data_IF_274124531131
#
_entry.id   IF_274124531131
#
_cell.length_a   1.000
_cell.length_b   1.000
_cell.length_c   1.000
_cell.angle_alpha   90.00
_cell.angle_beta   90.00
_cell.angle_gamma   90.00
#
_symmetry.space_group_name_H-M   'P 1'
#
loop_
_entity.id
_entity.type
_entity.pdbx_description
1 polymer ?
#
# COMPACT_ATOMS: atom_id res chain seq x y z
N UNK A 1 -24.26 14.68 23.36
CA UNK A 1 -22.76 14.62 23.11
C UNK A 1 -21.77 14.76 21.68
N UNK A 2 -22.27 16.22 21.19
CA UNK A 2 -21.30 17.07 20.29
C UNK A 2 -19.64 16.33 20.06
N UNK A 3 -19.21 15.28 19.77
CA UNK A 3 -17.76 15.32 19.97
C UNK A 3 -16.98 16.23 19.36
N UNK A 4 -16.71 17.33 19.41
CA UNK A 4 -15.61 17.97 18.94
C UNK A 4 -15.27 18.10 17.78
N UNK A 5 -15.95 17.98 16.56
CA UNK A 5 -15.63 17.72 15.45
C UNK A 5 -13.95 18.34 14.64
N UNK A 6 -13.29 19.29 15.40
CA UNK A 6 -12.06 19.45 15.54
C UNK A 6 -10.85 19.03 16.39
N UNK A 7 -11.14 18.04 16.90
CA UNK A 7 -10.08 16.85 17.61
C UNK A 7 -8.74 16.86 16.99
N UNK A 8 -8.34 16.65 15.24
CA UNK A 8 -7.58 16.60 14.47
C UNK A 8 -6.70 17.47 14.67
N UNK A 9 -6.95 18.94 15.24
CA UNK A 9 -7.02 19.85 15.14
C UNK A 9 -6.43 20.91 16.68
N UNK A 10 -6.67 19.98 17.99
CA UNK A 10 -6.42 20.28 19.08
C UNK A 10 -5.72 19.43 20.06
N UNK A 11 -6.06 17.95 19.70
CA UNK A 11 -5.48 16.95 20.58
C UNK A 11 -3.53 17.04 20.58
N UNK A 12 -3.43 16.76 21.57
CA UNK A 12 -1.92 16.57 21.55
C UNK A 12 -1.09 15.93 20.30
N UNK A 13 -0.14 16.38 19.16
CA UNK A 13 -0.03 15.69 18.45
C UNK A 13 0.75 14.19 18.58
N UNK A 14 1.52 13.95 19.78
CA UNK A 14 2.22 12.64 19.84
C UNK A 14 1.17 11.58 20.74
N UNK A 15 -0.21 12.10 21.32
CA UNK A 15 -1.20 11.51 21.47
C UNK A 15 -2.17 10.69 20.15
N UNK A 16 -2.00 11.90 19.27
CA UNK A 16 -3.14 11.99 18.13
C UNK A 16 -2.50 11.39 17.02
N UNK A 17 -1.03 11.21 16.98
CA UNK A 17 -0.56 10.08 16.04
C UNK A 17 -0.69 8.47 16.58
N UNK A 18 -0.08 8.40 17.98
CA UNK A 18 -0.22 6.83 18.70
C UNK A 18 -1.45 6.58 18.55
N UNK A 19 -2.94 7.31 18.76
CA UNK A 19 -4.15 6.91 18.52
C UNK A 19 -4.40 6.69 17.07
N UNK A 20 -4.36 6.88 16.05
CA UNK A 20 -4.31 7.11 14.38
C UNK A 20 -3.41 5.69 14.16
N UNK A 21 -2.20 5.37 14.79
CA UNK A 21 -1.22 4.59 14.01
C UNK A 21 -1.09 3.54 14.19
N UNK A 22 -1.62 3.19 15.66
CA UNK A 22 -1.55 2.03 16.67
C UNK A 22 -2.57 0.94 15.31
N UNK A 23 -3.98 1.61 15.58
CA UNK A 23 -4.99 0.81 14.43
C UNK A 23 -4.55 0.59 12.95
N UNK A 24 -3.68 1.43 11.98
CA UNK A 24 -3.36 1.26 11.08
C UNK A 24 -2.55 0.16 11.13
N UNK A 25 -1.64 0.12 11.98
CA UNK A 25 -0.34 -1.13 11.74
C UNK A 25 -1.22 -2.41 11.93
N UNK A 26 -1.72 -2.21 13.14
CA UNK A 26 -2.44 -3.12 13.52
C UNK A 26 -3.66 -3.83 11.74
N UNK A 27 -3.81 -2.81 11.33
CA UNK A 27 -5.02 -3.29 9.96
C UNK A 27 -4.01 -4.31 8.65
N UNK A 28 -2.79 -3.02 8.32
CA UNK A 28 -1.69 -3.82 7.51
C UNK A 28 -1.37 -5.29 8.33
N UNK A 29 -0.66 -5.75 9.45
CA UNK A 29 -0.80 -7.09 10.22
C UNK A 29 -1.62 -7.53 10.26
N UNK A 30 -2.69 -7.75 10.15
CA UNK A 30 -4.14 -8.53 9.91
C UNK A 30 -4.36 -8.81 8.59
N UNK A 31 -4.10 -7.86 7.77
CA UNK A 31 -4.10 -7.95 6.20
C UNK A 31 -3.13 -8.85 5.54
N UNK A 32 -1.80 -8.89 6.10
CA UNK A 32 -1.05 -10.08 5.77
C UNK A 32 -0.62 -10.90 6.11
N UNK A 33 -1.96 -11.25 7.52
CA UNK A 33 -1.98 -12.44 8.10
C UNK A 33 -2.80 -13.35 7.78
N UNK A 34 -3.68 -12.76 6.99
CA UNK A 34 -5.05 -13.21 6.61
C UNK A 34 -4.85 -14.35 5.44
N UNK A 35 -3.88 -13.03 4.57
CA UNK A 35 -3.14 -13.76 3.14
C UNK A 35 -2.18 -14.99 3.00
N UNK A 36 -1.38 -15.00 4.67
CA UNK A 36 -0.74 -16.34 4.73
C UNK A 36 -1.92 -17.18 5.05
N UNK A 37 -2.43 -17.12 6.04
CA UNK A 37 -3.35 -17.60 6.15
C UNK A 37 -4.34 -18.81 4.95
N UNK A 38 -4.49 -17.84 3.92
CA UNK A 38 -5.44 -18.33 2.73
C UNK A 38 -4.49 -19.48 1.71
N UNK A 39 -3.20 -18.57 1.93
CA UNK A 39 -2.27 -19.83 0.89
C UNK A 39 -1.78 -20.61 1.87
N UNK A 40 -1.87 -20.91 3.23
CA UNK A 40 -2.03 -22.44 3.85
C UNK A 40 -2.91 -23.06 3.39
N UNK A 41 -4.01 -22.55 3.45
CA UNK A 41 -5.70 -23.58 3.20
C UNK A 41 -5.52 -23.92 1.91
N UNK A 42 -5.53 -23.12 0.73
CA UNK A 42 -4.91 -23.48 -0.33
C UNK A 42 -3.95 -24.91 -0.47
N UNK A 43 -2.78 -24.22 -0.11
CA UNK A 43 -1.37 -25.37 -0.09
C UNK A 43 -2.01 -26.92 0.44
N UNK A 44 -2.73 -26.70 1.61
CA UNK A 44 -3.13 -27.95 2.38
C UNK A 44 -4.44 -29.16 1.62
N UNK A 45 -5.16 -28.56 0.54
CA UNK A 45 -5.83 -29.26 -0.18
C UNK A 45 -5.81 -30.33 -0.29
N UNK A 46 -6.83 -31.40 -0.20
CA UNK A 46 -6.09 -32.67 -0.46
C UNK A 46 -5.86 -33.21 -2.00
N UNK A 47 -6.01 -32.82 -2.62
CA UNK A 47 -5.99 -33.17 -4.57
C UNK A 47 -5.44 -31.62 -4.91
N UNK A 48 -4.33 -31.22 -5.70
CA UNK A 48 -3.54 -30.57 -6.07
C UNK A 48 -3.12 -29.33 -5.60
N UNK A 49 -2.65 -29.38 -4.39
CA UNK A 49 -2.88 -28.07 -3.25
C UNK A 49 -1.96 -27.15 -4.01
N UNK A 50 -0.33 -28.00 -4.27
CA UNK A 50 0.24 -27.32 -4.78
C UNK A 50 0.38 -27.03 -6.13
N UNK A 51 -0.12 -27.26 -7.11
CA UNK A 51 -0.26 -27.20 -8.24
C UNK A 51 -1.80 -26.05 -8.29
N UNK A 52 -2.77 -25.96 -7.13
CA UNK A 52 -3.75 -24.93 -7.29
C UNK A 52 -3.03 -23.83 -6.19
N UNK A 53 -1.90 -23.70 -5.40
CA UNK A 53 -1.01 -22.93 -5.21
C UNK A 53 -0.92 -21.97 -6.16
N UNK A 54 0.07 -22.42 -6.69
CA UNK A 54 0.99 -22.16 -8.09
C UNK A 54 -0.36 -21.38 -8.86
N UNK A 55 -1.39 -21.90 -9.07
CA UNK A 55 -2.48 -21.16 -10.13
C UNK A 55 -2.45 -19.94 -9.57
N UNK A 56 -2.91 -19.94 -8.29
CA UNK A 56 -3.82 -18.56 -7.55
C UNK A 56 -2.51 -17.50 -7.32
N UNK A 57 -1.56 -18.22 -7.31
CA UNK A 57 0.49 -17.27 -6.96
C UNK A 57 0.09 -16.70 -8.44
N UNK A 58 -0.23 -17.07 -9.67
CA UNK A 58 -0.07 -16.44 -10.94
C UNK A 58 -1.19 -14.98 -11.18
N UNK A 59 -2.13 -15.45 -9.98
CA UNK A 59 -3.30 -14.18 -9.72
C UNK A 59 -2.77 -13.08 -9.23
N UNK A 60 -1.73 -13.24 -8.48
CA UNK A 60 -1.33 -12.01 -7.30
C UNK A 60 -1.25 -10.66 -8.29
N UNK A 61 -0.05 -10.84 -9.37
CA UNK A 61 0.07 -9.41 -9.72
C UNK A 61 -1.01 -8.91 -10.45
N UNK A 62 -2.08 -9.36 -10.98
CA UNK A 62 -3.21 -9.27 -11.10
C UNK A 62 -3.98 -8.25 -10.14
N UNK A 63 -3.87 -9.26 -9.08
CA UNK A 63 -5.13 -8.45 -7.69
C UNK A 63 -4.35 -7.25 -6.87
N UNK A 64 -2.67 -7.43 -7.21
CA UNK A 64 -2.45 -6.53 -7.06
C UNK A 64 -2.74 -5.15 -8.10
N UNK A 65 -2.54 -5.56 -9.31
CA UNK A 65 -2.73 -4.44 -10.06
C UNK A 65 -4.45 -3.88 -9.65
N UNK A 66 -5.43 -4.55 -9.51
CA UNK A 66 -6.35 -4.11 -9.32
C UNK A 66 -7.08 -3.67 -7.53
N UNK A 67 -5.78 -4.02 -6.78
CA UNK A 67 -5.70 -2.71 -5.38
C UNK A 67 -4.85 -1.48 -5.95
N UNK A 68 -4.04 -1.12 -6.70
CA UNK A 68 -3.16 0.03 -7.10
C UNK A 68 -4.24 0.90 -7.41
N UNK A 69 -5.36 0.33 -8.51
CA UNK A 69 -6.55 1.25 -9.05
C UNK A 69 -7.56 1.28 -7.61
N UNK A 70 -7.28 0.76 -6.58
CA UNK A 70 -7.98 0.79 -5.11
C UNK A 70 -7.58 2.06 -4.50
N UNK A 71 -6.06 2.39 -4.65
CA UNK A 71 -5.14 3.02 -4.02
C UNK A 71 -5.14 4.23 -4.87
N UNK A 72 -5.36 4.22 -6.30
CA UNK A 72 -5.08 5.52 -7.23
C UNK A 72 -6.32 6.54 -6.58
N UNK A 73 -7.58 6.09 -6.55
CA UNK A 73 -8.86 7.19 -5.76
C UNK A 73 -8.67 7.42 -4.99
N UNK A 74 -8.11 6.35 -4.02
CA UNK A 74 -8.57 6.61 -2.86
C UNK A 74 -7.12 7.20 -1.52
N UNK A 75 -6.11 6.73 -2.04
CA UNK A 75 -4.47 7.76 -1.68
C UNK A 75 -4.68 9.24 -2.18
N UNK A 76 -5.26 9.50 -3.27
CA UNK A 76 -5.84 10.66 -3.91
C UNK A 76 -6.81 11.92 -3.10
N UNK A 77 -8.09 10.47 -3.20
CA UNK A 77 -9.42 11.63 -2.82
C UNK A 77 -9.53 11.95 -0.54
N UNK A 78 -8.65 11.36 -0.10
CA UNK A 78 -9.05 11.04 1.25
C UNK A 78 -8.10 12.05 1.79
N UNK A 79 -6.55 12.13 1.34
CA UNK A 79 -6.10 13.26 1.98
C UNK A 79 -6.76 14.82 1.62
N UNK A 80 -7.18 14.74 0.10
CA UNK A 80 -8.12 16.25 -0.31
C UNK A 80 -9.00 15.98 0.21
N UNK A 81 -10.17 15.60 0.94
CA UNK A 81 -11.20 15.69 1.64
C UNK A 81 -10.69 15.94 3.33
N UNK A 82 -9.77 15.43 3.27
CA UNK A 82 -8.95 15.62 4.88
C UNK A 82 -8.97 17.25 5.17
N UNK A 83 -8.21 17.74 4.08
CA UNK A 83 -7.71 18.82 3.59
C UNK A 83 -8.83 20.45 3.57
N UNK A 84 -9.85 19.70 2.88
CA UNK A 84 -11.21 20.32 2.55
C UNK A 84 -11.90 20.34 4.31
N UNK A 85 -12.19 19.25 4.47
CA UNK A 85 -12.25 19.40 6.15
C UNK A 85 -11.42 20.14 7.23
N UNK A 86 -10.35 20.27 7.03
CA UNK A 86 -9.63 21.41 7.66
C UNK A 86 -9.79 22.55 7.34
N UNK A 87 -10.45 23.50 6.30
CA UNK A 87 -10.95 24.49 6.11
C UNK A 87 -11.99 24.79 6.22
N UNK A 88 -12.82 24.04 7.13
CA UNK A 88 -14.32 23.86 7.32
C UNK A 88 -15.18 23.62 5.98
N UNK A 89 -14.60 23.87 4.83
CA UNK A 89 -15.51 23.55 3.70
C UNK A 89 -15.76 21.64 3.42
N UNK A 90 -16.77 21.12 3.85
CA UNK A 90 -17.24 19.84 4.55
C UNK A 90 -18.28 19.43 3.52
N UNK A 91 -18.36 20.36 2.63
CA UNK A 91 -19.11 20.30 1.21
C UNK A 91 -18.47 19.94 0.38
N UNK A 92 -17.23 20.30 -0.29
CA UNK A 92 -16.55 20.24 -0.99
C UNK A 92 -15.98 18.80 -0.53
N UNK A 93 -15.38 18.72 0.83
CA UNK A 93 -15.09 17.05 1.08
C UNK A 93 -16.30 16.63 1.02
N UNK A 94 -17.11 16.34 1.24
CA UNK A 94 -18.88 15.54 0.83
C UNK A 94 -18.17 15.34 -0.79
N UNK A 95 -18.60 16.29 -1.35
CA UNK A 95 -18.80 15.59 -3.01
C UNK A 95 -17.12 15.27 -3.01
N UNK A 96 -15.78 15.73 -2.81
CA UNK A 96 -14.88 14.70 -2.98
C UNK A 96 -15.22 13.27 -2.68
N UNK A 97 -15.66 12.84 -1.26
CA UNK A 97 -15.79 11.72 -0.91
C UNK A 97 -16.65 10.39 -2.05
N UNK A 98 -18.08 11.49 -2.40
CA UNK A 98 -18.95 11.26 -3.37
C UNK A 98 -18.76 10.83 -4.61
N UNK A 99 -17.64 11.56 -5.06
CA UNK A 99 -17.23 11.68 -6.49
C UNK A 99 -15.76 10.47 -6.86
N UNK A 100 -15.31 10.57 -5.75
CA UNK A 100 -14.41 9.31 -5.41
C UNK A 100 -14.87 7.68 -5.45
N UNK A 101 -15.95 7.81 -4.50
CA UNK A 101 -17.06 6.83 -4.64
C UNK A 101 -17.65 6.00 -5.76
N UNK A 102 -18.01 6.98 -6.33
CA UNK A 102 -18.82 6.90 -8.48
C UNK A 102 -17.63 6.41 -8.91
N UNK A 103 -16.72 7.16 -9.01
CA UNK A 103 -15.05 7.16 -9.87
C UNK A 103 -15.09 5.38 -9.42
N UNK A 104 -15.11 5.22 -7.91
CA UNK A 104 -14.52 3.85 -7.69
C UNK A 104 -15.16 2.55 -8.29
N UNK A 105 -16.63 2.70 -8.47
CA UNK A 105 -17.71 1.90 -9.31
C UNK A 105 -17.12 2.07 -10.36
N UNK A 106 -17.11 3.14 -11.25
CA UNK A 106 -16.92 2.82 -12.37
C UNK A 106 -15.35 2.25 -13.03
N UNK A 107 -14.25 2.24 -12.48
CA UNK A 107 -12.99 1.59 -12.64
C UNK A 107 -13.52 0.05 -11.87
N UNK A 108 -13.85 0.35 -11.08
CA UNK A 108 -14.31 -1.47 -10.55
C UNK A 108 -14.92 -2.53 -11.88
N UNK A 109 -16.19 -1.80 -12.34
CA UNK A 109 -16.85 -2.06 -13.42
C UNK A 109 -15.94 -2.00 -14.69
N UNK A 110 -15.42 -1.53 -15.11
CA UNK A 110 -14.46 -1.65 -16.62
C UNK A 110 -13.35 -2.69 -15.81
N UNK A 111 -12.58 -2.61 -14.69
CA UNK A 111 -11.49 -3.97 -14.02
C UNK A 111 -12.46 -5.17 -14.33
N UNK A 112 -13.86 -5.41 -14.02
CA UNK A 112 -14.14 -6.61 -14.09
C UNK A 112 -14.56 -6.81 -15.16
N UNK A 113 -15.24 -6.19 -16.05
CA UNK A 113 -15.31 -6.33 -17.43
C UNK A 113 -13.67 -6.95 -18.67
N UNK A 114 -12.80 -6.29 -18.12
CA UNK A 114 -11.96 -6.44 -18.29
C UNK A 114 -11.24 -8.02 -18.57
N UNK A 115 -11.52 -7.99 -16.96
CA UNK A 115 -10.81 -9.36 -15.98
C UNK A 115 -11.55 -10.70 -16.68
N UNK A 116 -13.15 -10.67 -17.13
CA UNK A 116 -14.05 -11.68 -17.24
C UNK A 116 -13.26 -11.91 -18.64
N UNK A 117 -12.61 -11.17 -19.68
CA UNK A 117 -13.06 -11.21 -20.96
C UNK A 117 -11.68 -11.66 -21.33
N UNK A 118 -10.64 -10.96 -20.63
CA UNK A 118 -9.56 -11.12 -21.17
C UNK A 118 -8.65 -12.36 -20.03
N UNK A 119 -9.10 -12.32 -19.48
CA UNK A 119 -8.15 -13.24 -17.85
C UNK A 119 -7.63 -14.43 -18.11
N UNK A 120 -8.04 -14.97 -19.55
CA UNK A 120 -7.13 -16.46 -19.59
C UNK A 120 -5.91 -15.93 -20.16
N UNK A 121 -6.39 -14.97 -21.26
CA UNK A 121 -4.73 -14.47 -22.12
C UNK A 121 -3.90 -14.10 -21.26
N UNK A 122 -4.58 -12.55 -20.03
CA UNK A 122 -3.77 -12.35 -18.86
C UNK A 122 -2.88 -12.98 -18.47
N UNK A 123 -3.15 -14.04 -17.83
CA UNK A 123 -3.05 -15.26 -16.64
C UNK A 123 -1.87 -16.06 -17.51
N UNK A 124 -1.98 -15.95 -19.24
CA UNK A 124 -0.99 -17.14 -19.75
C UNK A 124 0.21 -15.96 -19.88
N UNK A 125 -0.33 -14.67 -19.97
CA UNK A 125 0.98 -13.60 -20.42
C UNK A 125 1.25 -13.03 -19.07
N UNK A 126 1.03 -13.60 -17.89
CA UNK A 126 1.77 -13.39 -16.71
C UNK A 126 3.02 -14.48 -16.32
N UNK A 127 2.04 -15.77 -16.66
CA UNK A 127 3.42 -16.71 -16.43
C UNK A 127 2.70 -18.36 -15.86
N UNK A 128 0.95 -18.21 -16.37
CA UNK A 128 0.46 -19.42 -15.86
C UNK A 128 0.57 -20.44 -17.20
N UNK A 129 1.08 -21.79 -16.71
CA UNK A 129 1.19 -23.30 -17.46
C UNK A 129 -0.18 -23.51 -17.77
N UNK A 130 -0.10 -24.46 -18.83
CA UNK A 130 -1.35 -25.38 -18.95
C UNK A 130 -1.93 -26.04 -17.72
N UNK A 131 -0.61 -26.59 -16.99
CA UNK A 131 -1.49 -27.19 -16.12
C UNK A 131 -1.90 -26.40 -14.69
N UNK A 132 -1.64 -24.86 -14.95
CA UNK A 132 -2.32 -24.27 -13.74
C UNK A 132 -2.86 -22.57 -14.20
N UNK A 133 -2.65 -22.81 -15.67
CA UNK A 133 -4.23 -21.88 -16.14
C UNK A 133 -5.79 -22.14 -15.89
N UNK A 134 -5.87 -23.34 -15.50
CA UNK A 134 -7.58 -23.91 -15.24
C UNK A 134 -7.74 -23.34 -13.31
N UNK A 135 -6.73 -23.77 -12.59
CA UNK A 135 -6.91 -23.15 -11.21
C UNK A 135 -7.26 -21.44 -11.17
N UNK A 136 -6.34 -21.26 -12.07
CA UNK A 136 -5.82 -19.83 -12.05
C UNK A 136 -7.21 -18.77 -13.40
N UNK A 137 -7.95 -19.41 -14.05
CA UNK A 137 -9.11 -18.85 -14.56
C UNK A 137 -10.32 -18.97 -13.36
N UNK A 138 -10.10 -20.45 -12.85
CA UNK A 138 -11.28 -20.24 -11.68
C UNK A 138 -11.69 -19.39 -10.84
N UNK A 139 -10.12 -18.69 -10.16
CA UNK A 139 -10.08 -17.90 -9.41
C UNK A 139 -10.51 -16.66 -10.09
N UNK A 140 -9.75 -16.37 -10.79
CA UNK A 140 -9.67 -15.06 -11.05
C UNK A 140 -11.21 -14.55 -11.72
N UNK A 141 -12.11 -15.48 -12.08
CA UNK A 141 -13.36 -15.22 -12.68
C UNK A 141 -14.32 -14.94 -11.44
N UNK A 142 -14.14 -15.56 -10.46
CA UNK A 142 -15.23 -15.43 -9.02
C UNK A 142 -14.31 -14.17 -8.63
N UNK A 143 -13.29 -13.62 -8.65
CA UNK A 143 -12.52 -12.94 -7.69
C UNK A 143 -12.77 -11.46 -8.76
N UNK A 144 -13.11 -11.53 -9.87
CA UNK A 144 -13.27 -10.39 -10.93
C UNK A 144 -14.74 -10.16 -10.87
N UNK A 145 -15.48 -11.02 -10.35
CA UNK A 145 -16.89 -10.60 -10.08
C UNK A 145 -17.19 -9.81 -8.33
N UNK A 146 -15.92 -10.01 -7.79
CA UNK A 146 -15.91 -9.55 -6.43
C UNK A 146 -15.15 -8.31 -6.30
N UNK A 147 -14.49 -7.76 -7.66
CA UNK A 147 -13.72 -6.72 -7.36
C UNK A 147 -14.58 -5.22 -7.14
N UNK A 148 -15.50 -5.47 -7.57
CA UNK A 148 -16.15 -3.83 -7.23
C UNK A 148 -16.39 -4.02 -5.33
N UNK A 149 -16.36 -5.06 -4.62
CA UNK A 149 -16.33 -5.36 -3.32
C UNK A 149 -15.00 -4.84 -2.52
N UNK A 150 -13.77 -5.69 -3.50
CA UNK A 150 -12.34 -5.39 -3.21
C UNK A 150 -12.45 -3.92 -2.67
N UNK A 151 -12.51 -2.99 -4.20
CA UNK A 151 -12.11 -1.72 -4.55
C UNK A 151 -12.59 -0.63 -3.45
N UNK A 152 -14.10 -0.79 -3.28
CA UNK A 152 -14.99 -0.11 -2.24
C UNK A 152 -14.65 -0.42 -0.61
N UNK A 153 -14.20 -1.43 -0.69
CA UNK A 153 -13.86 -1.52 0.81
C UNK A 153 -12.32 -0.94 0.88
N UNK A 154 -11.61 -1.41 0.05
CA UNK A 154 -10.01 -0.78 0.57
C UNK A 154 -10.18 1.26 0.16
N UNK A 155 -10.67 1.21 -0.62
CA UNK A 155 -10.80 2.48 -0.92
C UNK A 155 -11.74 3.96 -0.17
N UNK A 156 -13.05 2.89 0.09
CA UNK A 156 -13.91 3.96 1.15
C UNK A 156 -13.30 3.78 2.87
N UNK A 157 -12.16 2.67 2.75
CA UNK A 157 -11.64 2.93 4.21
C UNK A 157 -10.51 4.04 4.49
N UNK A 158 -9.56 4.28 3.40
CA UNK A 158 -9.10 5.49 3.49
C UNK A 158 -9.99 6.45 3.90
N UNK A 159 -11.15 6.71 3.75
CA UNK A 159 -11.94 8.17 3.81
C UNK A 159 -12.17 8.13 4.94
N UNK A 160 -12.50 6.58 5.69
CA UNK A 160 -13.06 6.84 7.48
C UNK A 160 -11.92 7.27 8.38
N UNK A 161 -10.59 6.68 7.83
CA UNK A 161 -8.97 6.69 8.30
C UNK A 161 -8.85 8.51 8.24
N UNK A 162 -9.24 8.82 7.37
CA UNK A 162 -8.55 10.22 6.61
C UNK A 162 -9.61 11.02 7.62
N UNK A 163 -10.71 10.71 8.13
CA UNK A 163 -12.07 10.95 9.22
C UNK A 163 -11.35 11.45 10.42
N UNK A 164 -10.29 10.64 10.67
CA UNK A 164 -9.79 10.44 12.11
C UNK A 164 -10.46 9.10 12.73
N UNK A 165 -11.20 8.66 12.07
CA UNK A 165 -11.82 7.01 12.61
C UNK A 165 -10.74 5.85 12.18
N UNK A 166 -9.28 5.90 12.24
CA UNK A 166 -8.61 4.73 12.66
C UNK A 166 -9.38 3.81 12.62
N UNK A 167 -9.77 3.71 14.00
CA UNK A 167 -10.29 2.44 15.00
C UNK A 167 -11.01 1.57 14.23
N UNK A 168 -11.85 2.37 13.21
CA UNK A 168 -13.37 2.00 12.84
C UNK A 168 -12.46 1.80 11.43
N UNK A 169 -11.96 1.85 11.08
CA UNK A 169 -11.06 1.70 10.08
C UNK A 169 -9.96 0.33 10.19
N UNK A 170 -9.66 0.14 11.00
CA UNK A 170 -9.29 -1.17 11.72
C UNK A 170 -10.32 -2.33 11.89
N UNK A 171 -10.88 -1.76 12.41
CA UNK A 171 -12.63 -2.79 12.36
C UNK A 171 -12.87 -3.67 11.06
N UNK A 172 -13.15 -2.57 9.94
CA UNK A 172 -13.43 -2.90 8.45
C UNK A 172 -12.11 -3.80 7.94
N UNK A 173 -11.35 -4.39 8.27
CA UNK A 173 -9.66 -5.25 7.30
C UNK A 173 -10.18 -6.25 8.91
N UNK A 174 -10.55 -5.71 10.18
CA UNK A 174 -10.37 -7.32 10.94
C UNK A 174 -11.96 -8.18 10.38
N UNK A 175 -13.04 -7.47 10.19
CA UNK A 175 -13.82 -8.23 9.96
C UNK A 175 -13.64 -8.95 8.22
N UNK A 176 -13.19 -8.35 7.17
CA UNK A 176 -12.93 -9.24 6.35
C UNK A 176 -11.83 -10.32 6.56
N UNK A 177 -10.77 -10.06 7.00
CA UNK A 177 -9.89 -11.06 7.34
C UNK A 177 -10.34 -12.22 8.12
N UNK A 178 -10.98 -12.07 9.39
CA UNK A 178 -12.20 -13.05 10.07
C UNK A 178 -13.04 -13.68 9.63
N UNK A 179 -13.76 -13.05 8.48
CA UNK A 179 -14.57 -13.76 7.38
C UNK A 179 -14.44 -14.18 6.57
N UNK A 180 -12.65 -14.34 6.33
CA UNK A 180 -12.36 -14.93 5.00
C UNK A 180 -11.58 -16.30 5.77
N UNK A 181 -11.20 -16.27 6.97
CA UNK A 181 -10.61 -17.19 7.44
C UNK A 181 -10.72 -18.01 8.04
N UNK A 182 -12.37 -18.04 8.36
CA UNK A 182 -13.50 -19.05 9.18
C UNK A 182 -14.29 -19.57 7.45
N UNK A 183 -14.53 -18.52 6.57
CA UNK A 183 -15.49 -19.35 5.28
C UNK A 183 -14.28 -19.83 4.32
N UNK A 184 -13.06 -19.68 4.29
CA UNK A 184 -11.98 -20.81 3.80
C UNK A 184 -11.66 -22.33 4.11
N UNK A 185 -12.19 -22.75 5.34
CA UNK A 185 -12.17 -24.13 5.51
C UNK A 185 -13.42 -24.47 5.33
N UNK A 186 -14.52 -24.10 5.61
CA UNK A 186 -16.04 -24.38 5.10
C UNK A 186 -16.09 -24.28 3.29
N UNK A 187 -15.57 -23.97 2.68
CA UNK A 187 -15.85 -23.62 1.06
C UNK A 187 -14.61 -24.54 0.39
N UNK A 188 -13.46 -24.68 1.14
CA UNK A 188 -12.36 -25.60 0.33
C UNK A 188 -12.65 -26.67 1.21
N UNK A 189 -12.75 -26.94 2.37
CA UNK A 189 -12.47 -28.22 2.93
C UNK A 189 -13.88 -28.99 3.42
N UNK A 190 -15.25 -27.60 3.82
CA UNK A 190 -16.33 -28.37 3.84
C UNK A 190 -16.99 -28.71 2.38
N UNK A 191 -17.10 -27.66 2.05
CA UNK A 191 -18.27 -27.87 0.79
C UNK A 191 -17.05 -28.70 -0.82
N UNK A 192 -15.81 -29.03 -0.54
CA UNK A 192 -14.98 -29.58 -1.43
C UNK A 192 -15.09 -28.99 -2.95
N UNK A 193 -15.07 -27.06 -2.14
CA UNK A 193 -15.17 -26.23 -3.74
C UNK A 193 -13.33 -25.99 -4.52
N UNK A 194 -12.18 -26.42 -3.35
CA UNK A 194 -11.09 -26.06 -3.90
C UNK A 194 -10.78 -24.69 -4.21
N UNK A 195 -9.99 -24.25 -5.17
CA UNK A 195 -9.60 -23.05 -5.13
C UNK A 195 -10.88 -22.07 -5.65
N UNK A 196 -12.11 -22.74 -6.12
CA UNK A 196 -13.21 -22.09 -6.13
C UNK A 196 -14.03 -21.31 -4.99
N UNK A 197 -13.62 -22.38 -4.20
CA UNK A 197 -13.98 -21.73 -2.72
C UNK A 197 -13.22 -20.37 -1.90
N UNK A 198 -12.04 -20.96 -2.00
CA UNK A 198 -10.59 -19.66 -1.40
C UNK A 198 -11.54 -18.41 -2.11
N UNK A 199 -11.72 -18.21 -3.62
CA UNK A 199 -12.12 -16.84 -4.22
C UNK A 199 -13.22 -16.89 -3.81
N UNK A 200 -13.94 -17.61 -3.27
CA UNK A 200 -15.27 -17.17 -2.97
C UNK A 200 -15.43 -16.83 -1.70
N UNK A 201 -14.94 -17.61 -1.09
CA UNK A 201 -14.90 -16.89 0.73
C UNK A 201 -14.19 -15.40 1.07
N UNK A 202 -13.44 -15.12 -0.01
CA UNK A 202 -12.67 -13.72 -0.21
C UNK A 202 -13.65 -12.89 -0.99
N UNK A 203 -14.25 -12.63 -1.91
CA UNK A 203 -15.20 -11.93 -2.31
C UNK A 203 -16.46 -11.84 -1.06
N UNK A 204 -16.48 -13.16 -0.61
CA UNK A 204 -17.52 -12.80 0.12
C UNK A 204 -17.26 -11.82 1.30
N UNK A 205 -15.82 -12.46 2.45
CA UNK A 205 -15.33 -11.59 3.31
C UNK A 205 -15.26 -10.31 2.70
N UNK A 206 -14.66 -9.97 1.54
CA UNK A 206 -15.04 -8.51 0.84
C UNK A 206 -16.02 -7.88 0.76
N UNK A 207 -16.89 -8.23 0.49
CA UNK A 207 -18.52 -8.36 0.63
C UNK A 207 -19.02 -7.66 1.84
N UNK A 208 -18.80 -8.37 2.81
CA UNK A 208 -19.09 -8.13 4.14
C UNK A 208 -18.58 -6.78 4.62
N UNK A 209 -17.26 -6.85 4.39
CA UNK A 209 -16.08 -5.57 4.51
C UNK A 209 -16.59 -4.27 4.01
N UNK A 210 -16.77 -4.67 2.98
CA UNK A 210 -17.85 -3.23 2.19
C UNK A 210 -19.07 -2.99 2.64
N UNK A 211 -19.91 -3.58 2.60
CA UNK A 211 -21.16 -3.63 3.33
C UNK A 211 -20.94 -2.83 4.50
N UNK A 212 -20.23 -2.56 5.51
CA UNK A 212 -19.40 -2.25 7.06
C UNK A 212 -19.18 -0.78 6.43
N UNK A 213 -18.32 -0.46 5.61
CA UNK A 213 -17.77 0.92 5.03
C UNK A 213 -18.58 1.61 4.26
N UNK A 214 -19.79 1.23 3.77
CA UNK A 214 -20.97 1.72 2.81
C UNK A 214 -21.64 2.17 4.00
N UNK A 215 -22.14 1.14 4.62
CA UNK A 215 -23.04 1.98 5.98
C UNK A 215 -22.74 2.79 6.91
N UNK A 216 -21.30 2.51 6.90
CA UNK A 216 -20.67 3.40 7.91
C UNK A 216 -20.72 5.00 7.35
N UNK A 217 -20.47 4.97 6.04
CA UNK A 217 -20.31 6.26 5.41
C UNK A 217 -21.42 7.12 5.29
N UNK A 218 -22.21 5.71 4.84
CA UNK A 218 -24.04 6.62 5.25
C UNK A 218 -24.44 7.14 7.06
N UNK A 219 -24.06 6.82 7.65
CA UNK A 219 -24.57 6.60 9.42
C UNK A 219 -24.50 8.06 9.58
N UNK A 220 -24.97 8.27 10.61
CA UNK A 220 -24.99 9.67 10.91
C UNK A 220 -23.57 10.24 11.91
N UNK A 221 -22.41 9.07 12.34
CA UNK A 221 -21.42 9.02 13.42
C UNK A 221 -19.93 9.20 12.21
N UNK A 222 -20.21 9.36 10.98
CA UNK A 222 -19.18 9.97 10.24
C UNK A 222 -18.90 11.65 10.15
N UNK A 223 -18.18 11.56 10.01
CA UNK A 223 -18.17 13.61 9.86
C UNK A 223 -18.56 13.81 8.11
N UNK A 224 -17.87 13.43 7.46
CA UNK A 224 -18.52 13.18 5.72
C UNK A 224 -19.19 11.99 5.71
N UNK A 225 -20.37 12.35 4.76
CA UNK A 225 -22.07 11.36 4.76
C UNK A 225 -21.62 10.93 2.89
N UNK A 226 -21.86 9.86 2.77
CA UNK A 226 -21.91 9.12 1.64
C UNK A 226 -23.54 10.07 1.09
N UNK A 227 -23.95 10.70 -0.04
CA UNK A 227 -24.86 11.18 -0.23
C UNK A 227 -25.27 11.09 -1.78
N UNK A 228 -26.38 10.92 -2.59
CA UNK A 228 -26.68 10.32 -3.49
C UNK A 228 -26.01 11.48 -4.85
N UNK A 229 -26.38 12.79 -4.37
CA UNK A 229 -26.24 14.26 -4.78
C UNK A 229 -25.21 14.69 -5.21
N UNK A 230 -24.16 14.22 -4.84
CA UNK A 230 -22.67 14.38 -4.27
C UNK A 230 -21.53 13.33 -5.49
N UNK A 231 -22.43 12.15 -6.46
CA UNK A 231 -21.79 11.13 -6.96
C UNK A 231 -21.74 11.69 -8.19
N UNK A 232 -22.42 12.67 -9.18
CA UNK A 232 -21.74 13.56 -9.86
C UNK A 232 -21.54 14.62 -10.45
N UNK A 233 -19.46 14.50 -10.14
CA UNK A 233 -18.95 15.71 -9.70
C UNK A 233 -18.38 16.64 -10.63
N UNK A 234 -17.64 17.70 -10.61
CA UNK A 234 -17.26 17.94 -11.67
C UNK A 234 -15.51 17.52 -11.77
N UNK A 235 -14.90 17.16 -12.80
CA UNK A 235 -13.52 16.69 -13.36
C UNK A 235 -12.63 17.78 -12.14
N UNK A 236 -12.96 19.07 -12.37
CA UNK A 236 -12.02 19.98 -11.28
C UNK A 236 -12.02 19.47 -10.40
N UNK A 237 -12.45 19.17 -9.31
CA UNK A 237 -12.48 18.50 -7.90
C UNK A 237 -11.83 16.89 -8.03
N UNK A 238 -12.12 16.24 -8.76
CA UNK A 238 -12.03 14.49 -9.08
C UNK A 238 -10.92 14.54 -9.65
N UNK A 239 -10.26 14.98 -10.83
CA UNK A 239 -8.95 14.86 -11.45
C UNK A 239 -7.76 15.08 -10.50
N UNK A 240 -7.43 16.37 -10.10
CA UNK A 240 -6.37 16.37 -9.12
C UNK A 240 -6.44 15.79 -7.88
N UNK A 241 -7.43 14.92 -7.14
CA UNK A 241 -7.52 13.75 -6.49
C UNK A 241 -6.95 12.63 -7.47
N UNK A 242 -7.06 11.97 -8.57
CA UNK A 242 -6.77 11.37 -9.27
C UNK A 242 -4.83 11.62 -9.57
N UNK A 243 -4.63 12.70 -9.75
CA UNK A 243 -3.25 13.08 -9.97
C UNK A 243 -2.69 13.22 -8.92
N UNK A 244 -3.20 13.43 -7.62
CA UNK A 244 -2.32 12.99 -6.36
C UNK A 244 -2.41 11.42 -5.94
N UNK A 245 -3.00 10.75 -6.07
CA UNK A 245 -3.20 9.18 -6.10
C UNK A 245 -2.23 8.17 -7.27
N UNK A 246 -2.46 9.21 -8.54
CA UNK A 246 -1.22 8.25 -9.51
C UNK A 246 0.25 7.95 -9.07
N UNK A 247 0.73 8.75 -7.78
CA UNK A 247 2.33 8.60 -7.23
C UNK A 247 2.04 6.52 -6.38
N UNK A 248 0.76 6.71 -6.33
CA UNK A 248 0.70 5.56 -5.09
C UNK A 248 0.53 4.14 -6.33
N UNK A 249 -0.58 4.56 -6.94
CA UNK A 249 -0.95 3.74 -8.27
C UNK A 249 0.42 3.38 -9.09
N UNK A 250 1.39 4.32 -9.23
CA UNK A 250 3.00 3.94 -9.78
C UNK A 250 3.89 3.18 -9.03
N UNK A 251 3.76 4.15 -7.65
CA UNK A 251 4.56 2.73 -6.90
C UNK A 251 4.24 1.27 -6.12
N UNK A 252 2.54 0.58 -6.84
CA UNK A 252 2.32 -0.44 -6.61
C UNK A 252 2.40 -1.26 -7.99
N UNK A 253 1.68 -0.21 -8.77
CA UNK A 253 2.10 -1.38 -10.28
C UNK A 253 3.64 -1.23 -10.70
N UNK A 254 4.76 -0.60 -10.62
CA UNK A 254 6.46 -0.99 -10.42
C UNK A 254 6.51 -1.73 -9.81
N UNK A 255 6.48 -2.51 -8.41
CA UNK A 255 6.78 -3.48 -7.99
C UNK A 255 6.63 -4.42 -8.87
N UNK A 256 5.41 -5.22 -9.78
CA UNK A 256 5.61 -6.39 -10.00
C UNK A 256 6.86 -6.08 -11.20
N UNK A 257 6.82 -5.08 -12.12
CA UNK A 257 8.09 -5.07 -13.22
C UNK A 257 9.36 -4.70 -12.62
N UNK A 258 9.44 -4.18 -11.45
CA UNK A 258 11.00 -4.03 -10.81
C UNK A 258 10.85 -5.97 -10.19
N UNK A 259 10.34 -6.82 -9.74
CA UNK A 259 10.25 -8.35 -9.52
C UNK A 259 11.01 -8.79 -10.79
N UNK A 260 9.93 -8.47 -11.59
CA UNK A 260 10.58 -10.01 -13.20
C UNK A 260 12.00 -8.79 -13.69
N UNK A 261 12.46 -7.83 -13.19
CA UNK A 261 13.59 -7.32 -14.01
C UNK A 261 14.93 -7.98 -12.93
N UNK A 262 14.58 -8.05 -11.35
CA UNK A 262 15.83 -8.17 -10.94
C UNK A 262 15.99 -10.19 -11.01
N UNK A 263 14.56 -10.62 -11.28
CA UNK A 263 14.71 -12.00 -11.06
C UNK A 263 15.12 -12.60 -12.08
N UNK A 264 15.26 -11.60 -13.55
CA UNK A 264 15.96 -12.15 -14.82
C UNK A 264 17.10 -11.74 -14.64
N UNK A 265 17.77 -10.83 -13.94
CA UNK A 265 18.98 -10.37 -13.86
C UNK A 265 20.17 -11.34 -13.32
N UNK A 266 19.27 -11.58 -11.99
CA UNK A 266 20.07 -12.54 -10.87
C UNK A 266 19.88 -13.63 -11.65
N UNK A 267 19.24 -14.40 -12.16
CA UNK A 267 18.95 -15.43 -12.79
C UNK A 267 20.36 -15.39 -13.83
N UNK A 268 20.41 -14.69 -14.40
CA UNK A 268 21.53 -14.58 -15.30
C UNK A 268 23.40 -13.95 -15.03
N UNK A 269 23.15 -13.73 -13.45
CA UNK A 269 24.83 -13.75 -13.07
C UNK A 269 25.01 -14.33 -11.94
N UNK A 270 23.87 -15.06 -11.26
CA UNK A 270 23.94 -15.76 -9.83
C UNK A 270 22.95 -17.04 -9.56
N UNK A 271 22.38 -17.27 -10.63
CA UNK A 271 21.04 -18.64 -10.91
C UNK A 271 20.32 -18.65 -9.76
N UNK A 272 20.03 -19.72 -9.76
CA UNK A 272 18.73 -20.05 -9.27
C UNK A 272 18.74 -19.64 -7.41
N UNK A 273 20.19 -20.10 -6.63
CA UNK A 273 20.08 -18.96 -5.46
C UNK A 273 19.96 -18.32 -5.41
N UNK A 274 20.62 -17.38 -6.37
CA UNK A 274 20.49 -15.94 -6.27
C UNK A 274 18.82 -15.52 -6.54
N UNK A 275 18.11 -16.40 -7.02
CA UNK A 275 16.98 -15.86 -7.64
C UNK A 275 15.93 -15.94 -6.14
N UNK A 276 15.97 -17.06 -5.44
CA UNK A 276 15.89 -17.84 -4.11
C UNK A 276 15.92 -16.78 -3.66
N UNK A 277 17.19 -16.60 -3.06
CA UNK A 277 17.62 -15.70 -1.96
C UNK A 277 16.71 -14.07 -2.19
N UNK A 278 16.57 -13.50 -3.30
CA UNK A 278 15.83 -12.37 -3.84
C UNK A 278 14.24 -12.63 -3.15
N UNK A 279 13.49 -13.81 -3.43
CA UNK A 279 12.07 -14.18 -3.05
C UNK A 279 12.28 -13.78 -1.48
N UNK A 280 12.94 -14.17 -0.48
CA UNK A 280 13.42 -14.76 0.68
C UNK A 280 13.96 -12.91 1.55
N UNK A 281 14.56 -12.32 0.43
CA UNK A 281 14.66 -10.63 0.51
C UNK A 281 13.56 -9.80 0.34
N UNK A 282 12.90 -9.84 -0.65
CA UNK A 282 11.24 -9.35 -0.64
C UNK A 282 10.39 -9.58 0.31
N UNK A 283 10.31 -10.78 1.14
CA UNK A 283 9.51 -11.42 2.09
C UNK A 283 9.97 -10.66 2.60
N UNK A 284 11.24 -10.83 3.65
CA UNK A 284 11.85 -9.69 5.06
C UNK A 284 11.47 -8.64 4.64
N UNK A 285 11.57 -7.63 3.54
CA UNK A 285 11.41 -6.31 3.60
C UNK A 285 9.89 -6.12 3.26
N UNK A 286 8.81 -7.17 2.74
CA UNK A 286 7.29 -6.42 3.03
C UNK A 286 6.88 -6.89 3.96
N UNK A 287 7.45 -7.31 4.98
CA UNK A 287 7.31 -7.93 6.82
C UNK A 287 7.77 -6.73 7.58
N UNK A 288 8.88 -5.74 7.15
CA UNK A 288 9.74 -5.03 7.58
C UNK A 288 8.74 -3.15 7.38
N UNK A 289 7.79 -3.35 6.32
CA UNK A 289 7.49 -2.25 6.03
C UNK A 289 6.26 -2.24 6.35
N UNK A 290 5.21 -2.73 6.78
CA UNK A 290 4.30 -2.94 7.25
C UNK A 290 4.09 -1.71 8.62
N UNK A 291 5.23 -1.84 9.80
CA UNK A 291 4.64 -0.99 10.74
C UNK A 291 5.25 0.50 10.20
N UNK A 292 6.32 0.55 8.85
CA UNK A 292 6.51 2.18 8.80
C UNK A 292 5.20 2.78 8.08
N UNK A 293 4.75 1.86 7.35
CA UNK A 293 3.27 2.11 6.45
C UNK A 293 1.93 2.39 7.16
N UNK A 294 1.81 1.55 8.32
CA UNK A 294 0.71 2.20 9.43
C UNK A 294 1.13 3.35 9.91
N UNK A 295 2.37 3.29 10.63
CA UNK A 295 2.41 4.57 11.25
C UNK A 295 2.43 6.05 10.08
N UNK A 296 3.21 5.91 8.82
CA UNK A 296 2.90 6.81 8.00
C UNK A 296 1.04 7.26 7.40
N UNK A 297 0.58 6.24 7.36
CA UNK A 297 -1.14 6.41 7.07
C UNK A 297 -1.47 7.08 8.28
N UNK A 298 -1.25 6.19 9.71
CA UNK A 298 -2.09 7.33 10.89
C UNK A 298 -1.63 8.79 10.80
N UNK A 299 -0.90 9.27 10.34
CA UNK A 299 -0.09 11.12 10.14
C UNK A 299 -0.75 11.48 9.68
N UNK A 300 -1.33 10.50 7.94
CA UNK A 300 -1.81 11.43 6.98
C UNK A 300 -3.28 12.17 7.46
N UNK A 301 -4.17 11.96 8.32
CA UNK A 301 -5.21 12.83 8.60
C UNK A 301 -4.93 13.83 9.58
N UNK A 302 -3.90 13.90 10.09
CA UNK A 302 -3.36 14.90 11.12
C UNK A 302 -3.20 16.20 10.15
N UNK A 303 -1.59 15.66 9.47
CA UNK A 303 -1.39 16.44 8.32
C UNK A 303 -2.05 17.64 7.60
N UNK A 304 -3.10 16.37 6.81
CA UNK A 304 -3.93 17.43 5.86
C UNK A 304 -4.29 17.88 6.10
N UNK A 305 -5.65 17.52 7.61
CA UNK A 305 -6.73 18.22 8.63
C UNK A 305 -5.89 19.58 8.81
N UNK A 306 -4.51 19.95 9.42
CA UNK A 306 -3.67 20.91 9.97
C UNK A 306 -3.66 21.52 8.49
N UNK A 307 -3.25 20.91 7.93
CA UNK A 307 -2.99 21.96 6.42
C UNK A 307 -3.93 22.72 6.21
N UNK A 308 -5.07 21.81 5.82
CA UNK A 308 -6.17 22.23 5.30
C UNK A 308 -6.78 23.99 6.40
N UNK A 309 -6.45 23.74 7.99
CA UNK A 309 -6.66 24.77 8.72
C UNK A 309 -5.76 26.03 8.77
N UNK A 310 -4.59 25.95 8.05
CA UNK A 310 -3.88 26.96 8.04
C UNK A 310 -2.85 27.12 9.35
N UNK A 311 -2.94 25.74 10.15
CA UNK A 311 -2.07 25.59 10.91
C UNK A 311 -0.20 24.55 10.79
N UNK A 312 0.48 25.89 10.08
CA UNK A 312 1.77 25.39 9.64
C UNK A 312 2.42 24.85 10.78
N UNK A 313 2.43 24.97 12.38
CA UNK A 313 3.34 24.92 13.01
C UNK A 313 2.92 23.51 13.80
N UNK A 314 1.71 22.79 14.12
CA UNK A 314 0.98 21.88 13.74
C UNK A 314 1.27 20.77 12.68
N UNK A 315 1.42 21.53 11.46
CA UNK A 315 2.11 20.40 10.10
C UNK A 315 3.72 20.12 10.34
N UNK A 316 4.50 20.68 11.11
CA UNK A 316 5.49 20.90 11.13
C UNK A 316 6.16 19.97 12.02
N UNK A 317 4.97 20.04 13.06
CA UNK A 317 5.03 19.50 14.16
C UNK A 317 5.33 17.80 13.91
N UNK A 318 3.94 17.50 13.33
CA UNK A 318 3.42 16.10 13.25
C UNK A 318 4.70 15.38 12.44
N UNK A 319 5.16 16.22 11.21
CA UNK A 319 5.94 15.69 10.38
C UNK A 319 7.18 15.30 11.40
N UNK A 320 7.75 16.68 12.06
CA UNK A 320 9.07 15.88 12.55
C UNK A 320 8.75 14.45 13.84
N UNK A 321 7.71 14.38 14.12
CA UNK A 321 7.63 13.56 14.86
C UNK A 321 7.28 12.36 14.40
N UNK A 322 6.60 11.95 12.89
CA UNK A 322 6.88 10.95 12.01
C UNK A 322 7.90 10.75 11.52
N UNK A 323 8.59 11.50 11.70
CA UNK A 323 10.39 11.56 10.99
C UNK A 323 11.11 10.55 11.89
N UNK A 324 10.84 11.43 13.31
CA UNK A 324 11.60 10.57 14.12
C UNK A 324 11.01 9.32 14.59
N UNK A 325 10.01 8.88 14.51
CA UNK A 325 9.55 7.77 14.60
C UNK A 325 9.95 6.43 13.82
N UNK A 326 10.04 7.12 12.50
CA UNK A 326 10.06 6.40 10.86
C UNK A 326 11.67 5.92 11.08
N UNK A 327 12.36 7.36 11.17
CA UNK A 327 13.86 6.93 11.27
C UNK A 327 14.29 5.89 12.47
N UNK A 328 13.51 5.96 13.69
CA UNK A 328 14.16 5.30 15.07
C UNK A 328 13.73 3.93 14.67
N UNK A 329 12.68 3.48 13.87
CA UNK A 329 11.91 2.70 13.63
C UNK A 329 12.95 1.97 12.71
N UNK A 330 13.15 2.42 11.29
CA UNK A 330 14.65 2.15 10.15
C UNK A 330 15.32 1.91 10.67
N UNK A 331 16.00 2.70 11.40
CA UNK A 331 17.70 2.00 12.54
C UNK A 331 17.67 0.76 13.42
N UNK A 332 16.42 0.76 14.18
CA UNK A 332 16.68 -0.42 14.53
C UNK A 332 16.59 -1.38 13.75
N UNK A 333 15.40 -1.17 13.11
CA UNK A 333 15.62 -2.56 12.25
C UNK A 333 16.31 -2.85 11.30
N UNK A 334 17.20 -1.82 10.53
CA UNK A 334 18.54 -1.71 9.94
C UNK A 334 19.69 -2.99 10.97
N UNK A 335 19.68 -2.06 12.29
CA UNK A 335 20.36 -2.98 12.79
C UNK A 335 20.58 -4.34 13.46
N UNK A 336 19.24 -4.40 13.38
CA UNK A 336 18.46 -5.84 13.94
C UNK A 336 19.01 -6.94 12.06
N UNK A 337 18.99 -6.33 11.45
CA UNK A 337 19.21 -6.93 9.55
C UNK A 337 20.50 -6.88 9.81
N UNK A 338 21.55 -6.00 10.34
CA UNK A 338 23.14 -6.55 9.84
C UNK A 338 23.67 -7.10 11.26
N UNK A 339 23.07 -7.33 12.37
CA UNK A 339 23.79 -8.21 13.63
C UNK A 339 23.31 -9.63 13.23
N UNK A 340 21.60 -9.87 12.61
CA UNK A 340 21.88 -11.40 12.66
C UNK A 340 20.81 -11.74 11.31
N UNK A 341 21.64 -11.52 10.20
CA UNK A 341 21.00 -11.51 9.01
C UNK A 341 20.14 -13.07 8.70
N UNK A 342 21.00 -14.21 9.26
CA UNK A 342 20.70 -15.28 9.05
C UNK A 342 19.56 -15.86 9.91
N UNK A 343 19.13 -14.83 11.39
CA UNK A 343 17.82 -15.23 11.75
C UNK A 343 16.59 -14.42 10.87
N UNK A 344 17.00 -13.73 9.84
CA UNK A 344 15.87 -13.49 9.41
C UNK A 344 15.66 -14.17 7.68
N UNK A 345 16.77 -14.88 7.18
CA UNK A 345 16.72 -16.35 6.55
C UNK A 345 16.05 -17.33 7.11
N UNK A 346 16.67 -17.53 8.25
CA UNK A 346 16.15 -18.97 8.83
C UNK A 346 14.41 -18.66 8.90
N UNK A 347 13.62 -17.90 8.93
CA UNK A 347 12.61 -17.45 8.98
C UNK A 347 11.47 -17.98 7.91
N UNK A 348 12.43 -18.18 6.70
CA UNK A 348 11.53 -18.35 5.39
C UNK A 348 12.81 -20.01 4.51
N UNK A 349 13.46 -20.41 5.32
CA UNK A 349 14.24 -21.32 4.45
C UNK A 349 14.98 -22.53 5.86
N UNK A 350 15.16 -23.48 5.15
CA UNK A 350 15.93 -24.42 6.20
C UNK A 350 17.40 -24.95 5.24
N UNK A 351 17.52 -24.73 3.99
CA UNK A 351 18.63 -24.31 3.64
C UNK A 351 19.77 -23.67 3.27
N UNK A 352 21.05 -24.59 4.28
CA UNK A 352 21.71 -23.53 4.67
C UNK A 352 23.15 -22.91 4.49
N UNK A 353 22.69 -23.49 2.48
CA UNK A 353 23.50 -22.42 1.36
C UNK A 353 22.74 -21.80 1.06
N UNK A 354 21.75 -21.93 0.81
CA UNK A 354 20.73 -20.37 0.72
C UNK A 354 20.61 -19.75 1.80
N UNK A 355 20.93 -20.09 2.98
CA UNK A 355 20.70 -19.36 3.91
C UNK A 355 21.67 -18.28 4.12
N UNK A 356 23.19 -18.74 3.62
CA UNK A 356 24.61 -18.26 3.96
C UNK A 356 24.63 -17.29 2.79
N UNK A 357 24.13 -17.95 1.72
CA UNK A 357 24.19 -16.62 0.94
C UNK A 357 22.89 -15.81 0.59
N UNK A 358 21.94 -15.89 0.94
CA UNK A 358 21.13 -14.67 1.90
C UNK A 358 21.09 -14.15 2.71
N UNK A 359 21.90 -14.42 3.63
CA UNK A 359 22.68 -13.33 4.88
C UNK A 359 23.52 -12.72 3.99
N UNK A 360 24.79 -12.49 3.43
CA UNK A 360 25.02 -11.77 2.95
C UNK A 360 24.55 -10.75 1.63
N UNK A 361 23.33 -11.27 1.15
CA UNK A 361 22.67 -10.56 -0.03
C UNK A 361 21.72 -9.68 1.31
N UNK A 362 21.17 -10.10 2.05
CA UNK A 362 20.03 -9.35 3.09
C UNK A 362 21.02 -7.66 3.60
N UNK A 363 22.30 -7.87 3.85
CA UNK A 363 23.17 -6.85 4.33
C UNK A 363 23.63 -5.82 3.33
N UNK A 364 23.37 -6.35 2.53
CA UNK A 364 23.75 -5.42 0.93
C UNK A 364 22.55 -4.69 0.65
N UNK A 365 21.42 -5.42 0.09
CA UNK A 365 19.74 -4.87 -0.23
C UNK A 365 19.87 -3.84 0.86
N UNK A 366 19.74 -4.45 2.25
CA UNK A 366 19.48 -3.31 3.40
C UNK A 366 20.35 -2.59 3.80
N UNK A 367 21.61 -2.41 3.37
CA UNK A 367 22.57 -1.43 3.62
C UNK A 367 21.77 0.44 3.88
N UNK A 368 20.92 0.39 3.44
CA UNK A 368 20.21 2.23 3.30
C UNK A 368 19.26 2.44 4.30
N UNK A 369 18.95 0.77 4.75
CA UNK A 369 17.11 0.59 5.40
C UNK A 369 17.17 1.84 6.91
N UNK A 370 18.44 2.25 7.61
CA UNK A 370 18.78 2.78 8.02
C UNK A 370 17.49 4.25 7.82
N UNK A 371 18.11 5.27 6.54
CA UNK A 371 17.80 6.30 6.04
C UNK A 371 16.21 5.98 5.39
N UNK A 372 15.45 4.84 5.18
CA UNK A 372 14.19 4.35 4.75
C UNK A 372 13.80 5.56 4.92
N UNK A 373 13.22 5.44 6.18
CA UNK A 373 12.31 6.70 7.66
C UNK A 373 12.44 8.06 6.87
N UNK A 374 13.41 8.11 6.11
CA UNK A 374 12.96 10.01 5.91
C UNK A 374 12.31 9.67 4.53
N UNK A 375 12.71 9.17 3.50
CA UNK A 375 11.89 8.85 2.28
C UNK A 375 10.29 8.78 2.52
N UNK A 376 9.96 7.61 3.36
CA UNK A 376 8.46 7.24 3.63
C UNK A 376 8.23 8.58 4.64
N UNK A 377 8.89 9.03 5.25
CA UNK A 377 8.45 10.82 5.95
C UNK A 377 8.08 11.78 5.04
N UNK A 378 8.58 11.66 4.14
CA UNK A 378 9.19 12.96 2.88
C UNK A 378 7.45 12.86 2.33
N UNK A 379 7.47 11.47 1.46
CA UNK A 379 6.83 11.10 0.62
C UNK A 379 5.26 11.40 1.44
N UNK A 380 5.03 11.02 2.93
CA UNK A 380 3.28 10.79 2.97
C UNK A 380 3.29 12.57 3.45
N UNK A 381 4.42 13.14 3.46
CA UNK A 381 4.11 14.54 3.87
C UNK A 381 3.31 15.20 2.34
N UNK A 382 3.41 15.31 0.98
CA UNK A 382 3.84 15.23 0.03
C UNK A 382 2.41 15.02 0.05
N UNK A 383 1.74 13.93 0.38
CA UNK A 383 0.85 13.48 -0.11
C UNK A 383 -0.53 13.85 0.93
N UNK A 384 -0.53 14.45 2.18
CA UNK A 384 -0.61 15.03 2.79
C UNK A 384 -0.97 15.97 2.95
N UNK A 385 -0.04 17.26 2.07
CA UNK A 385 -0.24 18.02 1.61
C UNK A 385 -1.01 18.60 0.16
N UNK A 386 -1.64 17.77 -0.20
CA UNK A 386 -2.22 17.17 -1.82
C UNK A 386 -1.14 17.99 -2.90
N UNK A 387 0.12 17.92 -2.52
CA UNK A 387 1.19 17.77 -3.76
C UNK A 387 1.88 16.77 -4.71
N UNK A 388 0.37 16.89 -5.68
CA UNK A 388 0.47 15.87 -6.56
C UNK A 388 2.14 15.19 -7.69
N UNK A 389 2.41 16.82 -7.83
CA UNK A 389 3.82 16.99 -8.67
C UNK A 389 5.16 16.30 -7.92
N UNK A 390 5.23 16.76 -6.44
CA UNK A 390 6.37 16.23 -5.81
C UNK A 390 6.01 14.56 -5.39
N UNK A 391 4.87 14.18 -5.11
CA UNK A 391 4.81 12.71 -4.96
C UNK A 391 4.84 11.95 -6.05
N UNK A 392 4.70 12.61 -7.07
CA UNK A 392 4.75 11.24 -8.72
C UNK A 392 6.36 11.22 -8.92
N UNK A 393 6.95 12.91 -8.52
CA UNK A 393 8.78 13.16 -8.94
C UNK A 393 9.32 12.09 -8.29
N UNK A 394 9.16 11.75 -7.11
CA UNK A 394 9.43 11.32 -5.93
C UNK A 394 9.29 9.54 -6.07
N UNK A 395 7.92 9.14 -6.35
CA UNK A 395 7.75 7.84 -6.95
C UNK A 395 8.49 7.18 -7.86
N UNK A 396 7.95 8.20 -9.40
CA UNK A 396 9.21 7.88 -10.86
C UNK A 396 10.50 8.09 -10.83
N UNK A 397 11.19 8.62 -9.87
CA UNK A 397 12.46 8.92 -9.82
C UNK A 397 13.45 7.82 -9.31
N UNK A 398 12.30 7.50 -8.17
CA UNK A 398 12.83 6.13 -7.50
C UNK A 398 13.11 4.97 -8.53
N UNK A 399 11.50 4.68 -8.82
CA UNK A 399 11.32 3.43 -9.08
C UNK A 399 11.80 2.83 -10.51
N UNK A 400 11.88 3.82 -11.22
CA UNK A 400 11.61 4.07 -12.93
C UNK A 400 13.08 4.72 -13.45
N UNK A 401 13.38 6.08 -13.04
CA UNK A 401 14.50 6.52 -13.55
C UNK A 401 16.08 5.76 -13.01
N UNK A 402 15.67 5.55 -11.47
CA UNK A 402 17.04 4.76 -10.94
C UNK A 402 16.85 3.35 -10.27
N UNK A 403 15.53 3.27 -9.96
CA UNK A 403 16.49 1.20 -9.46
C UNK A 403 15.94 0.36 -11.03
N UNK A 404 15.02 0.65 -12.04
CA UNK A 404 15.18 0.01 -12.98
C UNK A 404 16.71 0.14 -13.67
N UNK A 405 17.03 1.00 -14.37
CA UNK A 405 18.08 1.23 -14.79
C UNK A 405 19.67 0.46 -14.27
N UNK A 406 19.44 1.10 -12.59
CA UNK A 406 20.64 0.28 -12.08
C UNK A 406 20.60 -1.45 -12.15
N UNK A 407 19.62 -1.75 -12.14
CA UNK A 407 19.63 -3.32 -11.93
C UNK A 407 20.49 -3.96 -13.02
N UNK A 408 20.57 -3.09 -14.09
CA UNK A 408 21.41 -3.88 -15.27
C UNK A 408 22.79 -2.89 -15.28
N UNK A 409 22.87 -2.20 -14.48
CA UNK A 409 24.02 -0.94 -15.11
C UNK A 409 24.97 -1.66 -13.61
N UNK A 410 24.59 -1.82 -12.48
CA UNK A 410 25.47 -1.82 -11.24
C UNK A 410 26.12 -3.23 -11.43
N UNK A 411 25.64 -4.24 -12.18
CA UNK A 411 26.56 -5.87 -12.39
C UNK A 411 27.70 -5.26 -13.36
N UNK A 412 27.75 -3.82 -13.72
CA UNK A 412 28.85 -4.08 -15.04
C UNK A 412 29.98 -3.69 -14.11
N UNK A 413 29.20 -2.36 -13.17
CA UNK A 413 30.15 -2.39 -12.44
C UNK A 413 30.83 -2.18 -10.74
N UNK A 414 30.55 -3.40 -10.46
CA UNK A 414 30.58 -4.25 -9.21
C UNK A 414 31.96 -5.08 -10.12
N UNK A 415 32.84 -6.18 -9.02
CA UNK A 415 33.63 -6.90 -9.20
C UNK A 415 32.54 -8.41 -8.97
N UNK A 416 31.74 -8.44 -8.16
CA UNK A 416 30.89 -9.77 -8.03
C UNK A 416 29.17 -9.07 -8.67
N UNK A 417 29.36 -9.61 -9.97
CA UNK A 417 27.45 -9.41 -10.62
C UNK A 417 26.76 -9.84 -10.37
N UNK A 418 26.59 -10.61 -9.30
CA UNK A 418 25.40 -11.28 -8.77
C UNK A 418 25.26 -10.23 -7.41
N UNK A 419 25.85 -9.82 -6.50
CA UNK A 419 26.26 -8.86 -5.15
C UNK A 419 25.88 -7.53 -6.18
N UNK A 420 26.36 -7.09 -7.20
CA UNK A 420 26.32 -5.90 -8.20
C UNK A 420 24.86 -6.05 -8.31
N UNK A 421 23.59 -6.84 -8.79
CA UNK A 421 22.55 -6.54 -9.05
C UNK A 421 21.90 -6.28 -7.67
N UNK A 422 21.84 -7.20 -6.36
CA UNK A 422 21.42 -6.58 -5.16
C UNK A 422 22.08 -4.95 -4.70
N UNK A 423 23.24 -4.56 -5.01
CA UNK A 423 23.27 -2.92 -4.75
C UNK A 423 23.01 -2.18 -5.59
N UNK A 424 21.71 -2.45 -6.63
CA UNK A 424 21.11 -1.51 -7.26
C UNK A 424 20.20 -1.17 -6.19
N UNK A 425 19.26 -1.72 -5.16
CA UNK A 425 18.32 -1.07 -4.14
C UNK A 425 19.23 0.20 -3.80
N UNK A 426 20.12 -0.36 -3.08
CA UNK A 426 20.49 0.77 -1.93
C UNK A 426 21.08 1.96 -2.64
N UNK A 427 21.82 1.62 -3.76
CA UNK A 427 22.54 2.80 -4.63
C UNK A 427 21.07 3.99 -5.22
N UNK A 428 20.22 3.12 -5.39
CA UNK A 428 19.22 3.69 -6.26
C UNK A 428 18.22 4.40 -4.80
N UNK A 429 18.69 4.22 -3.69
CA UNK A 429 17.64 4.36 -2.47
C UNK A 429 18.42 5.59 -1.73
N UNK A 430 19.89 5.73 -1.65
CA UNK A 430 20.60 6.52 -1.55
C UNK A 430 20.51 8.64 -2.30
N UNK A 431 20.72 8.01 -3.95
CA UNK A 431 20.25 9.30 -4.76
C UNK A 431 18.40 9.34 -4.49
N UNK A 432 17.61 8.91 -4.21
CA UNK A 432 16.00 8.82 -4.64
C UNK A 432 15.91 9.72 -2.69
N UNK A 433 16.63 9.26 -2.16
CA UNK A 433 16.50 10.20 -0.79
C UNK A 433 16.76 11.43 -0.58
N UNK A 434 18.03 11.10 -1.12
CA UNK A 434 18.77 12.75 -1.78
C UNK A 434 17.95 13.78 -2.25
N UNK A 435 17.50 12.90 -3.29
CA UNK A 435 16.24 13.96 -4.56
C UNK A 435 15.36 14.12 -3.57
N UNK A 436 14.91 13.25 -2.87
CA UNK A 436 13.39 13.65 -1.97
C UNK A 436 13.42 14.42 -1.01
N UNK A 437 14.89 14.49 -0.58
CA UNK A 437 15.15 15.65 0.88
C UNK A 437 15.30 16.99 0.57
N UNK A 438 16.25 16.75 -0.65
CA UNK A 438 16.64 18.40 -1.46
C UNK A 438 14.89 18.85 -1.79
N UNK A 439 14.30 17.85 -2.54
CA UNK A 439 13.00 18.01 -3.07
C UNK A 439 11.74 19.29 -1.87
N UNK A 440 11.75 18.13 -0.51
CA UNK A 440 11.05 18.49 0.15
C UNK A 440 11.58 19.72 0.87
N UNK A 441 13.03 19.97 1.29
CA UNK A 441 13.23 21.44 1.73
C UNK A 441 13.26 22.86 1.07
N UNK A 442 12.54 22.20 -0.55
CA UNK A 442 12.46 23.34 -1.05
C UNK A 442 10.87 23.55 -1.03
N UNK A 443 10.43 22.57 -1.03
CA UNK A 443 8.81 22.75 -1.63
C UNK A 443 7.82 22.52 -0.14
N UNK A 444 8.09 21.64 0.70
CA UNK A 444 7.58 21.70 1.90
C UNK A 444 8.06 23.15 2.39
N UNK A 445 9.30 23.70 2.40
CA UNK A 445 9.09 25.24 2.86
C UNK A 445 8.72 25.89 2.03
N UNK A 446 8.28 26.36 0.88
CA UNK A 446 7.48 27.28 -0.28
C UNK A 446 6.51 26.96 0.52
N UNK A 447 5.53 25.94 0.61
CA UNK A 447 4.02 25.25 1.11
C UNK A 447 3.87 25.82 2.70
N UNK A 448 4.43 25.80 3.36
CA UNK A 448 4.50 25.92 4.76
C UNK A 448 4.57 27.83 4.98
N UNK A 449 5.40 28.35 3.97
CA UNK A 449 5.33 29.51 4.03
C UNK A 449 4.18 30.37 3.50
N UNK A 450 3.59 29.61 2.62
CA UNK A 450 2.34 30.45 1.88
C UNK A 450 1.31 29.93 2.82
N UNK A 451 1.07 29.37 3.77
CA UNK A 451 0.41 28.88 4.50
C UNK A 451 0.49 30.26 5.65
N UNK A 452 1.71 30.50 6.10
CA UNK A 452 2.06 31.03 7.05
C UNK A 452 2.01 33.18 6.57
N UNK A 453 1.81 32.97 5.28
CA UNK A 453 1.31 34.42 4.31
C UNK A 453 -0.32 34.66 4.50
N UNK A 454 -1.21 33.51 4.10
CA UNK A 454 -2.55 33.43 4.14
C UNK A 454 -3.46 33.64 5.89
N UNK A 455 -2.30 33.32 6.97
CA UNK A 455 -2.86 33.08 8.31
C UNK A 455 -2.41 35.06 8.75
N UNK A 456 -1.78 35.73 8.23
CA UNK A 456 -1.16 36.76 8.29
C UNK A 456 -2.51 37.69 7.51
N UNK A 457 -2.32 37.23 6.42
CA UNK A 457 -3.90 38.11 5.86
C UNK A 457 -5.45 38.29 6.08
N UNK A 458 -5.32 37.36 7.29
CA UNK A 458 -6.70 37.40 7.74
C UNK A 458 -8.01 36.54 6.87
N UNK A 459 -7.16 35.62 6.23
CA UNK A 459 -8.61 35.07 5.13
C UNK A 459 -8.22 33.81 5.37
#
# INVERSE_FOLDING_TARGET
>A
MEKDKSFLGTQPVGKLLFKLSLPTVIAQIVNMLYNIVDRIYIGHMPVDGGLALTGVGVCLPIIMIISAFAAFVSAGGAPRASISMGKGDNDSAEKILGGCFFMQIIISAVLTSLLLIFSRDLLLAFGASENTIEYAVDYMNIYAMGTVFVQLTLGMNAFITAQGFANIGMVTVMIGAVSNIVLDPIFIFGLNMGVKGAALATVISQCVSCVWVVTFLFGKKTFLRLKAKNFFVSPKLILPCLALGLATFIMQSSESVISVCFNSSLLKYGGDIAVGAMTILTSVMQFAMLPMQGISQGSQPIISYNYGAGNSERVKKTFKLLLGVCLTYSFLLWGLIELFPQGFAKMFCSDAALIDFTANALRIYCAVLCLFGIQMSCQMAFVSIGSALCSISVAVVRKFVLLLPLIYIMPMLASDKTMGVYMAEPVADVIAITFTSILFAVQFGKAMKKLEGRKKEGV
#
